data_IF_141967066081
#
_entry.id   IF_141967066081
#
_cell.length_a   1.000
_cell.length_b   1.000
_cell.length_c   1.000
_cell.angle_alpha   90.00
_cell.angle_beta   90.00
_cell.angle_gamma   90.00
#
_symmetry.space_group_name_H-M   'P 1'
#
loop_
_entity.id
_entity.type
_entity.pdbx_description
1 polymer ?
#
# COMPACT_ATOMS: atom_id res chain seq x y z
N UNK A 1 15.78 -15.73 -4.85
CA UNK A 1 16.33 -17.23 -5.36
C UNK A 1 16.17 -17.28 -7.19
N UNK A 2 17.25 -17.59 -7.10
CA UNK A 2 17.50 -18.19 -8.70
C UNK A 2 16.20 -19.05 -8.89
N UNK A 3 15.67 -19.66 -10.87
CA UNK A 3 15.21 -20.48 -11.06
C UNK A 3 16.20 -22.10 -10.86
N UNK A 4 17.28 -21.88 -11.48
CA UNK A 4 18.62 -22.56 -10.88
C UNK A 4 18.16 -23.10 -9.24
N UNK A 5 18.39 -22.53 -8.44
CA UNK A 5 18.11 -22.69 -7.12
C UNK A 5 16.95 -23.15 -6.21
N UNK A 6 16.04 -22.63 -6.97
CA UNK A 6 15.07 -23.20 -7.26
C UNK A 6 14.56 -24.45 -7.70
N UNK A 7 15.31 -25.50 -8.84
CA UNK A 7 15.04 -26.63 -9.02
C UNK A 7 15.86 -27.21 -8.22
N UNK A 8 17.12 -27.02 -7.84
CA UNK A 8 17.88 -27.66 -7.30
C UNK A 8 17.64 -28.27 -5.55
N UNK A 9 16.44 -27.06 -5.01
CA UNK A 9 15.89 -27.47 -3.98
C UNK A 9 13.80 -28.76 -4.11
N UNK A 10 13.86 -28.51 -5.37
CA UNK A 10 12.98 -29.20 -5.74
C UNK A 10 13.08 -30.65 -5.99
N UNK A 11 14.40 -30.86 -6.83
CA UNK A 11 15.23 -32.41 -6.46
C UNK A 11 15.17 -32.50 -5.31
N UNK A 12 16.12 -31.69 -4.55
CA UNK A 12 16.30 -31.98 -3.22
C UNK A 12 15.10 -32.57 -2.25
N UNK A 13 14.16 -31.96 -2.36
CA UNK A 13 12.65 -31.89 -1.25
C UNK A 13 13.10 -31.14 -0.82
N UNK A 14 13.45 -29.97 -0.75
CA UNK A 14 13.48 -29.03 0.18
C UNK A 14 12.48 -27.69 -0.23
N UNK A 15 12.17 -27.69 -1.56
CA UNK A 15 10.89 -26.78 -1.62
C UNK A 15 9.73 -28.26 -2.56
N UNK A 16 8.98 -27.81 -2.09
CA UNK A 16 7.40 -28.55 -2.75
C UNK A 16 6.70 -27.86 -3.22
N UNK A 17 6.50 -26.69 -3.06
CA UNK A 17 4.96 -25.83 -3.38
C UNK A 17 5.91 -24.88 -3.89
N UNK A 18 5.20 -24.03 -4.87
CA UNK A 18 5.55 -22.90 -5.13
C UNK A 18 3.99 -21.88 -5.20
N UNK A 19 3.81 -20.64 -4.47
CA UNK A 19 3.14 -20.10 -4.16
C UNK A 19 3.31 -18.83 -5.56
N UNK A 20 2.21 -19.04 -6.44
CA UNK A 20 2.04 -18.03 -6.96
C UNK A 20 0.81 -17.05 -7.02
N UNK A 21 1.43 -15.62 -6.91
CA UNK A 21 0.77 -14.35 -5.68
C UNK A 21 0.22 -13.43 -6.98
N UNK A 22 -1.08 -12.83 -7.08
CA UNK A 22 -1.01 -11.66 -7.57
C UNK A 22 -1.72 -10.45 -6.35
N UNK A 23 -1.76 -9.18 -6.33
CA UNK A 23 -2.26 -8.40 -5.66
C UNK A 23 -4.02 -8.04 -6.26
N UNK A 24 -4.57 -8.01 -5.59
CA UNK A 24 -6.07 -7.65 -5.91
C UNK A 24 -6.14 -6.03 -5.48
N UNK A 25 -7.31 -5.29 -6.19
CA UNK A 25 -7.74 -4.04 -5.85
C UNK A 25 -7.16 -3.54 -4.37
N UNK A 26 -7.58 -4.15 -3.51
CA UNK A 26 -7.37 -3.89 -2.22
C UNK A 26 -6.04 -3.99 -1.97
N UNK A 27 -5.02 -4.64 -2.63
CA UNK A 27 -3.65 -4.73 -2.08
C UNK A 27 -3.48 -5.90 -1.66
N UNK A 28 -4.42 -7.05 -1.66
CA UNK A 28 -4.01 -8.59 -0.64
C UNK A 28 -3.76 -9.40 -1.77
N UNK A 29 -2.65 -10.47 -1.47
CA UNK A 29 -1.98 -11.53 -2.14
C UNK A 29 -3.39 -12.52 -2.46
N UNK A 30 -3.21 -12.53 -4.11
CA UNK A 30 -4.56 -13.96 -4.31
C UNK A 30 -3.78 -15.06 -5.31
N UNK A 31 -4.02 -16.01 -5.24
CA UNK A 31 -3.60 -17.08 -5.69
C UNK A 31 -3.78 -18.05 -5.86
N UNK A 32 -2.20 -19.20 -6.36
CA UNK A 32 -2.39 -20.47 -6.08
C UNK A 32 -1.14 -20.77 -5.59
N UNK A 33 -1.33 -22.09 -4.91
CA UNK A 33 -0.10 -22.94 -4.60
C UNK A 33 0.06 -24.05 -5.24
N UNK A 34 1.39 -24.28 -6.45
CA UNK A 34 0.81 -25.59 -7.15
C UNK A 34 2.04 -26.40 -6.62
N UNK A 35 2.11 -27.57 -6.92
CA UNK A 35 3.43 -28.66 -6.54
C UNK A 35 4.54 -27.65 -7.70
N UNK A 36 6.17 -28.18 -6.85
CA UNK A 36 7.19 -27.61 -7.25
C UNK A 36 7.35 -28.00 -8.77
N UNK A 37 7.64 -29.42 -9.03
CA UNK A 37 7.39 -30.37 -10.16
C UNK A 37 6.54 -29.59 -11.67
N UNK A 38 5.49 -29.75 -11.29
CA UNK A 38 4.73 -29.01 -12.18
C UNK A 38 4.62 -27.42 -12.56
N UNK A 39 5.18 -26.70 -11.13
CA UNK A 39 5.44 -25.18 -11.82
C UNK A 39 6.88 -25.43 -13.02
N UNK A 40 7.86 -26.10 -12.39
CA UNK A 40 9.05 -26.29 -13.66
C UNK A 40 8.76 -26.45 -15.33
N UNK A 41 7.60 -27.68 -15.04
CA UNK A 41 7.21 -28.53 -16.20
C UNK A 41 6.61 -27.53 -17.24
N UNK A 42 5.47 -26.35 -16.25
CA UNK A 42 4.21 -26.31 -16.93
C UNK A 42 4.15 -24.62 -16.81
N UNK A 43 4.02 -23.86 -15.05
CA UNK A 43 3.56 -23.07 -14.92
C UNK A 43 4.69 -21.96 -15.75
N UNK A 44 6.04 -22.31 -15.60
CA UNK A 44 6.91 -21.44 -15.67
C UNK A 44 7.10 -20.89 -17.13
N UNK A 45 6.18 -21.76 -18.13
CA UNK A 45 6.46 -21.23 -19.93
C UNK A 45 5.10 -21.12 -20.10
N UNK A 46 4.02 -21.30 -19.10
CA UNK A 46 2.90 -20.74 -19.59
C UNK A 46 1.63 -19.68 -19.27
N UNK A 47 2.66 -19.59 -17.68
CA UNK A 47 1.62 -19.07 -16.64
C UNK A 47 0.75 -20.18 -16.14
N UNK A 48 -0.34 -19.71 -15.38
CA UNK A 48 -1.39 -20.57 -14.50
C UNK A 48 -2.43 -19.64 -14.82
N UNK A 49 -3.87 -19.91 -14.87
CA UNK A 49 -5.13 -19.19 -14.82
C UNK A 49 -5.87 -19.02 -13.71
N UNK A 50 -6.70 -17.92 -13.92
CA UNK A 50 -7.52 -17.36 -12.83
C UNK A 50 -8.69 -16.52 -13.34
N UNK A 51 -9.72 -16.86 -12.33
CA UNK A 51 -10.78 -16.04 -12.69
C UNK A 51 -10.79 -14.89 -12.78
N UNK A 52 -11.07 -14.37 -13.78
CA UNK A 52 -11.43 -12.60 -13.70
C UNK A 52 -11.82 -12.14 -12.78
N UNK A 53 -12.78 -12.59 -11.79
CA UNK A 53 -13.70 -11.29 -10.46
C UNK A 53 -12.50 -11.40 -9.89
N UNK A 54 -11.52 -12.05 -9.71
CA UNK A 54 -10.74 -11.64 -8.33
C UNK A 54 -9.86 -10.07 -8.48
N UNK A 55 -10.01 -9.69 -9.70
CA UNK A 55 -10.09 -7.99 -9.79
C UNK A 55 -11.26 -7.34 -9.94
N UNK A 56 -12.63 -8.01 -9.41
CA UNK A 56 -14.05 -7.20 -9.97
C UNK A 56 -14.97 -8.18 -8.54
N UNK A 57 -14.35 -8.26 -7.54
CA UNK A 57 -14.87 -8.54 -6.04
C UNK A 57 -14.83 -7.16 -5.12
N UNK A 58 -15.88 -7.63 -4.45
CA UNK A 58 -15.63 -6.86 -2.78
C UNK A 58 -14.57 -7.64 -1.94
N UNK A 59 -14.80 -6.93 -0.63
CA UNK A 59 -13.75 -7.13 0.53
C UNK A 59 -14.17 -8.15 0.88
N UNK A 60 -15.48 -9.21 0.99
CA UNK A 60 -15.73 -10.55 1.21
C UNK A 60 -15.40 -11.48 0.10
N UNK A 61 -14.95 -10.97 -0.88
CA UNK A 61 -14.56 -11.74 -2.47
C UNK A 61 -15.95 -12.11 -2.83
N UNK A 62 -17.10 -11.62 -2.68
CA UNK A 62 -18.60 -11.50 -3.12
C UNK A 62 -17.95 -10.99 -4.93
N UNK A 63 -18.63 -11.52 -5.74
CA UNK A 63 -18.97 -11.04 -6.89
C UNK A 63 -19.81 -9.74 -6.78
N UNK A 64 -19.60 -8.66 -7.49
CA UNK A 64 -20.19 -7.62 -7.74
C UNK A 64 -20.68 -6.95 -8.75
N UNK A 65 -21.69 -6.55 -9.32
CA UNK A 65 -21.72 -5.83 -11.05
C UNK A 65 -21.22 -4.63 -11.03
N UNK A 66 -21.42 -3.78 -11.81
CA UNK A 66 -20.67 -2.22 -12.19
C UNK A 66 -19.35 -2.31 -12.84
N UNK A 67 -18.78 -3.66 -12.87
CA UNK A 67 -17.18 -3.76 -13.33
C UNK A 67 -17.52 -4.15 -15.05
N UNK A 68 -16.86 -3.68 -16.01
CA UNK A 68 -16.65 -4.13 -17.34
C UNK A 68 -16.38 -5.00 -17.59
N UNK A 69 -14.82 -5.45 -17.38
CA UNK A 69 -14.12 -6.70 -17.02
C UNK A 69 -14.44 -7.76 -16.63
N UNK A 70 -15.74 -8.15 -15.80
CA UNK A 70 -16.07 -9.29 -15.32
C UNK A 70 -17.78 -9.06 -14.77
N UNK A 71 -18.59 -9.87 -15.43
CA UNK A 71 -20.09 -9.94 -15.24
C UNK A 71 -20.79 -11.13 -15.29
N UNK A 72 -21.96 -11.49 -14.36
CA UNK A 72 -22.88 -12.37 -15.26
C UNK A 72 -23.08 -12.42 -16.56
N UNK A 73 -23.20 -11.58 -16.96
CA UNK A 73 -23.68 -11.44 -18.76
C UNK A 73 -22.45 -11.81 -19.47
N UNK A 74 -20.81 -12.02 -19.20
CA UNK A 74 -19.66 -12.12 -19.43
C UNK A 74 -19.71 -13.81 -19.35
N UNK A 75 -19.70 -14.44 -18.53
CA UNK A 75 -19.62 -15.58 -17.96
C UNK A 75 -18.40 -15.51 -17.04
N UNK A 76 -17.79 -14.69 -16.34
CA UNK A 76 -16.73 -14.58 -15.72
C UNK A 76 -15.39 -15.07 -16.45
N UNK A 77 -14.94 -14.88 -17.67
CA UNK A 77 -13.91 -15.54 -18.24
C UNK A 77 -12.81 -15.74 -17.16
N UNK A 78 -11.64 -16.10 -17.42
CA UNK A 78 -10.08 -16.57 -16.94
C UNK A 78 -9.28 -15.26 -17.79
N UNK A 79 -8.27 -15.01 -16.66
CA UNK A 79 -7.49 -14.41 -17.16
C UNK A 79 -5.77 -15.08 -16.84
N UNK A 80 -4.90 -15.07 -17.53
CA UNK A 80 -3.40 -15.88 -17.27
C UNK A 80 -2.77 -14.90 -15.80
N UNK A 81 -2.33 -15.65 -15.24
CA UNK A 81 -1.29 -14.86 -14.52
C UNK A 81 0.07 -15.60 -14.73
N UNK A 82 0.62 -14.87 -15.22
CA UNK A 82 1.93 -14.63 -15.86
C UNK A 82 3.43 -14.48 -14.56
N UNK A 83 4.15 -15.46 -14.52
CA UNK A 83 5.11 -15.28 -13.44
C UNK A 83 5.90 -14.34 -13.36
N UNK A 84 6.36 -13.50 -12.62
CA UNK A 84 7.47 -12.73 -12.98
C UNK A 84 8.42 -12.92 -11.98
N UNK A 85 9.76 -14.17 -12.59
CA UNK A 85 10.64 -14.43 -11.73
C UNK A 85 11.55 -13.52 -11.41
N UNK A 86 11.42 -12.23 -11.69
CA UNK A 86 12.61 -11.36 -10.67
C UNK A 86 12.09 -10.92 -9.42
N UNK A 87 10.60 -11.69 -8.96
CA UNK A 87 10.27 -11.76 -7.42
C UNK A 87 10.27 -12.61 -7.00
N UNK A 88 10.74 -14.07 -7.64
CA UNK A 88 11.20 -15.44 -7.03
C UNK A 88 11.70 -14.94 -5.71
N UNK A 89 11.06 -15.93 -4.51
CA UNK A 89 11.82 -16.08 -3.06
C UNK A 89 11.83 -16.88 -2.33
N UNK A 90 12.49 -17.23 -1.27
CA UNK A 90 11.70 -18.40 -0.41
C UNK A 90 11.16 -17.45 0.19
N UNK A 91 9.94 -17.94 1.20
CA UNK A 91 9.17 -17.69 2.37
C UNK A 91 9.34 -18.73 3.50
N UNK A 92 9.96 -17.95 4.47
CA UNK A 92 11.08 -18.90 5.15
C UNK A 92 9.93 -18.96 6.64
N UNK A 93 8.47 -18.52 6.69
CA UNK A 93 7.61 -18.98 7.50
C UNK A 93 6.67 -19.75 7.20
N UNK A 94 6.87 -20.44 5.98
CA UNK A 94 6.11 -21.56 5.27
C UNK A 94 7.02 -22.64 4.80
N UNK A 95 7.67 -23.42 5.89
CA UNK A 95 8.48 -24.61 4.95
C UNK A 95 7.70 -25.31 4.23
N UNK A 96 9.25 -25.73 2.90
CA UNK A 96 9.06 -25.88 2.04
C UNK A 96 8.78 -25.11 0.72
N UNK A 97 8.31 -23.83 1.01
CA UNK A 97 7.85 -22.97 0.48
C UNK A 97 8.28 -22.36 -0.52
N UNK A 98 8.49 -21.42 -1.93
CA UNK A 98 8.93 -20.63 -2.24
C UNK A 98 7.28 -19.79 -3.00
N UNK A 99 7.82 -18.24 -3.33
CA UNK A 99 6.89 -17.71 -3.81
C UNK A 99 7.07 -16.92 -4.65
N UNK A 100 6.46 -16.56 -5.86
CA UNK A 100 6.43 -14.84 -7.03
C UNK A 100 5.81 -14.70 -7.33
N UNK A 101 5.64 -13.61 -7.87
CA UNK A 101 4.43 -12.76 -7.66
C UNK A 101 3.94 -12.97 -9.39
N UNK A 102 3.11 -12.51 -9.59
CA UNK A 102 2.64 -12.62 -11.71
C UNK A 102 1.98 -11.73 -11.90
N UNK A 103 2.03 -10.95 -13.04
CA UNK A 103 1.38 -9.91 -14.12
C UNK A 103 0.01 -10.73 -14.37
N UNK A 104 -0.86 -10.01 -14.84
CA UNK A 104 -2.52 -10.38 -15.09
C UNK A 104 -2.26 -9.90 -16.46
N UNK A 105 -2.72 -11.15 -17.35
CA UNK A 105 -2.66 -10.72 -18.65
C UNK A 105 -4.43 -10.97 -19.25
N UNK A 106 -5.19 -10.92 -20.03
CA UNK A 106 -5.49 -11.22 -21.04
C UNK A 106 -5.31 -13.15 -21.68
N UNK A 107 -6.06 -13.64 -22.06
CA UNK A 107 -5.21 -14.92 -22.68
C UNK A 107 -5.44 -14.32 -24.33
N UNK A 108 -5.31 -13.12 -24.62
CA UNK A 108 -4.64 -13.14 -25.81
C UNK A 108 -3.37 -12.67 -25.68
N UNK A 109 -2.65 -12.67 -24.21
CA UNK A 109 -1.83 -11.87 -24.31
C UNK A 109 -1.52 -10.16 -24.02
N UNK A 110 -2.25 -9.60 -23.74
CA UNK A 110 -2.79 -8.28 -23.34
C UNK A 110 -2.91 -7.82 -21.97
N UNK A 111 -2.47 -6.81 -21.68
CA UNK A 111 -2.07 -6.74 -20.14
C UNK A 111 -3.52 -6.32 -19.73
N UNK A 112 -3.86 -6.73 -18.07
CA UNK A 112 -5.50 -6.12 -17.37
C UNK A 112 -5.08 -5.18 -16.79
N UNK A 113 -5.40 -3.80 -17.92
CA UNK A 113 -5.44 -2.65 -17.10
C UNK A 113 -5.64 -2.26 -15.90
N UNK A 114 -6.37 -2.81 -15.12
CA UNK A 114 -6.87 -3.01 -13.63
C UNK A 114 -6.36 -3.55 -12.58
N UNK A 115 -5.43 -4.01 -13.08
CA UNK A 115 -4.14 -4.66 -12.61
C UNK A 115 -3.54 -3.48 -11.68
N UNK A 116 -3.71 -3.15 -9.98
CA UNK A 116 -2.37 -3.13 -9.31
C UNK A 116 -1.27 -2.88 -9.62
N UNK A 117 -0.81 -3.76 -9.92
CA UNK A 117 1.28 -4.02 -10.29
C UNK A 117 0.98 -3.23 -11.94
N UNK A 118 0.07 -3.40 -12.66
CA UNK A 118 0.24 -3.16 -14.07
C UNK A 118 -0.27 -1.59 -13.99
N UNK A 119 -0.98 -0.84 -13.28
CA UNK A 119 -1.10 0.44 -13.37
C UNK A 119 -0.31 0.97 -12.87
N UNK A 120 1.31 0.37 -11.67
CA UNK A 120 2.25 0.82 -11.48
C UNK A 120 3.21 0.84 -12.15
N UNK A 121 3.46 -0.29 -12.68
CA UNK A 121 4.34 -0.33 -13.89
C UNK A 121 4.53 0.15 -15.18
N UNK A 122 2.90 0.72 -15.69
CA UNK A 122 2.33 2.20 -16.72
C UNK A 122 2.88 3.21 -15.92
N UNK A 123 3.16 3.77 -15.11
CA UNK A 123 3.79 5.10 -14.45
C UNK A 123 5.20 4.85 -14.33
N UNK A 124 5.70 3.75 -13.80
CA UNK A 124 7.24 3.27 -13.88
C UNK A 124 7.84 3.86 -14.83
N UNK A 125 7.05 2.98 -16.39
CA UNK A 125 7.67 3.10 -17.61
C UNK A 125 7.72 4.66 -18.16
N UNK A 126 6.53 5.30 -17.80
CA UNK A 126 6.33 7.06 -18.14
C UNK A 126 7.52 7.54 -17.59
N UNK A 127 7.84 7.45 -16.52
CA UNK A 127 9.00 8.09 -15.50
C UNK A 127 10.24 7.69 -16.25
N UNK A 128 10.52 6.33 -16.34
CA UNK A 128 11.32 5.77 -16.93
C UNK A 128 11.58 6.53 -18.66
N UNK A 129 10.46 6.58 -19.67
CA UNK A 129 10.81 7.51 -20.60
C UNK A 129 11.17 8.87 -20.63
N UNK A 130 10.78 9.61 -19.02
CA UNK A 130 11.51 11.08 -18.78
C UNK A 130 12.50 10.77 -18.31
N UNK A 131 13.61 10.00 -18.41
CA UNK A 131 14.86 10.00 -18.01
C UNK A 131 15.21 9.62 -16.66
N UNK A 132 13.84 9.10 -15.77
CA UNK A 132 14.41 9.05 -14.16
C UNK A 132 13.82 7.70 -13.64
N UNK A 133 14.23 7.37 -12.39
CA UNK A 133 13.22 6.02 -11.76
C UNK A 133 13.17 6.56 -10.37
N UNK A 134 11.90 6.31 -9.78
CA UNK A 134 11.77 6.80 -8.65
C UNK A 134 12.16 5.32 -7.73
N UNK A 135 12.63 6.26 -6.29
CA UNK A 135 13.04 5.23 -5.60
C UNK A 135 12.09 5.62 -4.12
N UNK A 136 11.64 4.59 -3.39
CA UNK A 136 10.16 4.34 -2.87
C UNK A 136 10.65 3.43 -1.45
N UNK A 137 10.34 3.95 -0.63
CA UNK A 137 10.33 3.70 1.00
C UNK A 137 8.80 3.87 1.23
N UNK A 138 8.37 2.64 2.15
CA UNK A 138 6.88 2.79 2.95
C UNK A 138 7.22 2.42 4.26
N UNK A 139 6.54 3.61 5.38
CA UNK A 139 6.40 3.33 6.89
C UNK A 139 5.20 2.25 6.81
N UNK A 140 5.04 1.05 6.88
CA UNK A 140 4.11 0.37 7.36
C UNK A 140 3.37 -0.21 8.76
N UNK A 141 2.78 0.97 9.75
CA UNK A 141 2.35 0.60 11.11
C UNK A 141 1.64 -0.55 11.42
N UNK A 142 1.11 -1.36 12.41
CA UNK A 142 0.21 -2.47 12.59
C UNK A 142 -0.19 -2.37 14.09
N UNK A 143 -1.38 -2.94 14.27
CA UNK A 143 -1.67 -3.07 16.02
C UNK A 143 -1.25 -4.79 16.14
N UNK A 144 -1.19 -5.03 17.40
CA UNK A 144 -1.10 -6.48 17.62
C UNK A 144 -1.81 -6.45 19.01
N UNK A 145 -2.73 -7.91 19.12
CA UNK A 145 -3.23 -8.51 20.24
C UNK A 145 -2.65 -9.89 20.53
N UNK A 146 -3.18 -10.08 22.04
CA UNK A 146 -3.23 -11.34 22.36
C UNK A 146 -3.43 -12.21 22.09
N UNK A 147 -5.38 -11.98 21.38
CA UNK A 147 -6.16 -12.11 20.79
C UNK A 147 -5.86 -13.05 19.49
N UNK A 148 -6.02 -14.20 19.15
CA UNK A 148 -6.01 -14.43 17.87
C UNK A 148 -7.07 -14.43 16.93
N UNK A 149 -6.92 -14.42 15.62
CA UNK A 149 -7.75 -14.14 14.59
C UNK A 149 -9.19 -14.90 15.02
N UNK A 150 -9.22 -15.91 15.36
CA UNK A 150 -10.37 -17.10 15.51
C UNK A 150 -11.40 -16.36 17.06
N UNK A 151 -10.57 -15.74 17.72
CA UNK A 151 -10.88 -15.35 19.00
C UNK A 151 -11.44 -13.91 18.68
N UNK A 152 -10.63 -12.82 18.14
CA UNK A 152 -11.30 -12.01 17.80
C UNK A 152 -12.63 -11.95 16.77
N UNK A 153 -12.72 -12.83 16.05
CA UNK A 153 -14.00 -12.81 15.06
C UNK A 153 -14.58 -13.24 16.23
N UNK A 154 -15.04 -14.14 16.88
CA UNK A 154 -15.86 -14.78 17.59
C UNK A 154 -16.24 -13.56 19.03
N UNK A 155 -15.14 -12.77 19.24
CA UNK A 155 -15.60 -11.38 19.42
C UNK A 155 -15.99 -10.61 18.96
N UNK A 156 -16.35 -10.52 17.77
CA UNK A 156 -17.11 -9.31 16.43
C UNK A 156 -16.04 -8.26 16.53
N UNK A 157 -14.59 -8.91 16.72
CA UNK A 157 -13.83 -7.89 16.90
C UNK A 157 -13.61 -6.63 18.04
N UNK A 158 -14.44 -6.64 19.24
CA UNK A 158 -14.55 -6.05 20.16
C UNK A 158 -14.06 -6.76 21.47
N UNK A 159 -13.20 -5.57 22.46
CA UNK A 159 -12.47 -6.29 23.92
C UNK A 159 -11.59 -6.80 23.38
N UNK A 160 -10.79 -6.49 21.97
CA UNK A 160 -9.60 -7.21 21.69
C UNK A 160 -8.45 -6.87 22.87
N UNK A 161 -7.04 -7.57 23.50
CA UNK A 161 -6.21 -7.25 24.24
C UNK A 161 -5.00 -6.99 23.85
N UNK A 162 -4.76 -5.61 23.56
CA UNK A 162 -3.47 -4.82 23.02
C UNK A 162 -2.48 -6.05 23.57
N UNK A 163 -1.66 -5.95 23.01
CA UNK A 163 -0.32 -6.17 23.69
C UNK A 163 0.52 -5.23 24.20
N UNK A 164 0.39 -4.03 24.65
CA UNK A 164 0.66 -3.49 25.20
C UNK A 164 -0.08 -2.16 25.78
N UNK A 165 -0.80 -1.93 26.97
CA UNK A 165 -1.74 -1.19 27.19
C UNK A 165 -1.53 -0.02 27.72
N UNK A 166 -0.38 0.51 26.78
CA UNK A 166 -0.02 2.44 27.19
C UNK A 166 0.71 2.87 25.84
N UNK A 167 1.16 4.04 25.74
CA UNK A 167 1.86 4.31 24.53
C UNK A 167 3.21 3.68 24.57
N UNK A 168 3.72 3.22 23.94
CA UNK A 168 5.06 2.61 23.88
C UNK A 168 6.21 3.42 22.76
N UNK A 169 6.04 4.56 22.45
CA UNK A 169 6.54 5.34 20.88
C UNK A 169 8.01 5.30 21.48
N UNK A 170 8.73 4.58 20.39
CA UNK A 170 10.41 4.37 21.19
C UNK A 170 10.68 3.67 22.06
N UNK A 171 9.29 3.05 22.79
CA UNK A 171 10.19 2.49 24.38
C UNK A 171 10.62 1.23 23.70
N UNK A 172 11.97 1.33 24.13
CA UNK A 172 12.88 -0.32 24.44
C UNK A 172 12.01 -1.33 25.20
N UNK A 173 12.06 -1.00 26.66
CA UNK A 173 11.06 -1.85 27.38
C UNK A 173 9.51 -2.46 26.71
N UNK A 174 8.83 -1.02 25.87
CA UNK A 174 7.97 -1.73 25.29
C UNK A 174 7.53 -2.76 24.42
N UNK A 175 8.35 -2.11 23.39
CA UNK A 175 9.30 -3.49 22.40
C UNK A 175 9.50 -4.64 23.20
N UNK A 176 10.03 -4.88 24.08
CA UNK A 176 10.97 -6.13 24.84
C UNK A 176 9.42 -7.41 24.80
N UNK A 177 8.16 -6.59 25.49
CA UNK A 177 7.43 -7.41 25.50
C UNK A 177 7.13 -8.55 24.43
N UNK A 178 7.10 -7.98 22.87
CA UNK A 178 6.81 -8.56 22.35
C UNK A 178 7.40 -8.77 21.29
N UNK A 179 8.83 -8.67 21.71
CA UNK A 179 10.38 -8.96 20.76
C UNK A 179 10.54 -10.57 20.16
N UNK A 180 9.88 -10.99 20.39
CA UNK A 180 10.07 -12.73 20.26
C UNK A 180 9.23 -12.62 18.93
N UNK A 181 7.76 -11.89 18.61
CA UNK A 181 6.92 -11.94 17.40
C UNK A 181 7.69 -11.13 16.39
N UNK A 182 8.05 -9.73 17.04
CA UNK A 182 8.62 -8.97 16.23
C UNK A 182 10.14 -9.74 15.40
N UNK A 183 10.64 -10.12 16.19
CA UNK A 183 11.92 -11.04 16.06
C UNK A 183 11.68 -12.05 14.47
N UNK A 184 10.44 -12.81 14.64
CA UNK A 184 9.88 -13.67 14.00
C UNK A 184 9.92 -13.21 12.32
N UNK A 185 9.13 -11.79 12.55
CA UNK A 185 8.61 -10.98 11.31
C UNK A 185 10.02 -10.89 10.88
N UNK A 186 10.65 -10.01 11.59
CA UNK A 186 11.87 -9.34 10.78
C UNK A 186 13.15 -10.35 10.34
N UNK A 187 13.45 -11.79 10.93
CA UNK A 187 14.10 -12.62 10.43
C UNK A 187 13.25 -13.61 9.11
N UNK A 188 11.85 -13.55 9.08
CA UNK A 188 11.17 -13.90 7.92
C UNK A 188 11.43 -13.15 7.30
N UNK A 189 10.88 -11.73 7.07
CA UNK A 189 11.44 -11.10 5.85
C UNK A 189 12.68 -10.76 5.38
N UNK A 190 13.78 -10.55 6.24
CA UNK A 190 15.29 -11.43 5.66
C UNK A 190 15.05 -12.19 5.32
N UNK A 191 15.21 -13.39 5.62
CA UNK A 191 15.08 -14.32 5.08
C UNK A 191 14.30 -14.14 3.46
N UNK A 192 13.32 -13.79 3.04
CA UNK A 192 12.39 -13.69 2.22
C UNK A 192 13.44 -12.68 1.51
N UNK A 193 14.76 -12.24 1.34
CA UNK A 193 15.21 -11.04 0.60
C UNK A 193 15.19 -9.45 0.86
N UNK A 194 14.18 -9.35 2.17
CA UNK A 194 13.99 -7.89 2.46
C UNK A 194 15.37 -7.34 3.10
N UNK A 195 15.82 -6.17 3.02
CA UNK A 195 16.85 -5.19 4.12
C UNK A 195 15.71 -4.79 5.15
N UNK A 196 15.81 -5.59 5.95
CA UNK A 196 14.75 -4.71 7.68
C UNK A 196 15.85 -4.34 7.96
N UNK A 197 15.28 -2.37 8.31
CA UNK A 197 16.42 -1.63 9.11
C UNK A 197 16.04 -1.75 10.09
N UNK A 198 14.87 -1.63 11.07
CA UNK A 198 14.27 -1.32 12.35
C UNK A 198 12.82 -1.68 12.49
N UNK A 199 12.68 -1.74 14.05
CA UNK A 199 11.42 -1.98 14.74
C UNK A 199 11.23 -1.05 15.63
N UNK A 200 10.36 -0.31 15.81
CA UNK A 200 10.11 0.49 17.31
C UNK A 200 8.28 0.53 17.61
N UNK A 201 8.06 0.33 18.89
CA UNK A 201 6.52 0.71 19.20
C UNK A 201 6.32 1.90 18.93
N UNK A 202 4.98 2.74 18.19
CA UNK A 202 4.09 2.97 18.11
C UNK A 202 3.18 4.21 19.72
N UNK A 203 2.76 5.10 19.05
CA UNK A 203 1.62 5.80 19.78
C UNK A 203 0.49 4.89 20.20
N UNK A 204 -0.05 4.06 19.33
CA UNK A 204 -1.39 3.16 20.03
C UNK A 204 -0.87 2.21 20.79
N UNK A 205 -2.22 1.71 21.14
CA UNK A 205 -1.75 0.48 22.56
C UNK A 205 -1.44 -0.78 21.30
N UNK A 206 -0.36 -1.95 21.78
CA UNK A 206 0.30 -2.10 21.22
C UNK A 206 0.54 -2.20 19.75
N UNK A 207 0.80 -0.76 19.23
CA UNK A 207 1.25 -0.43 17.82
C UNK A 207 2.52 -0.71 17.94
N UNK A 208 2.93 -1.15 16.77
CA UNK A 208 4.22 -1.27 16.03
C UNK A 208 4.52 -0.46 14.32
N UNK A 209 6.08 -0.76 14.24
CA UNK A 209 6.54 -0.55 13.04
C UNK A 209 7.89 -1.31 12.53
N UNK A 210 7.77 -1.67 11.35
CA UNK A 210 8.61 -2.23 11.03
C UNK A 210 9.31 -1.29 9.46
N UNK A 211 10.25 -1.04 10.11
CA UNK A 211 10.81 0.12 8.57
C UNK A 211 12.11 -1.29 7.62
N UNK A 212 12.01 -0.86 6.49
CA UNK A 212 12.42 -1.60 5.33
C UNK A 212 13.47 -0.74 4.76
N UNK A 213 14.58 -0.82 4.16
CA UNK A 213 15.00 -0.55 3.29
C UNK A 213 14.45 0.09 1.68
N UNK A 214 14.48 1.80 1.37
CA UNK A 214 13.63 1.71 0.50
C UNK A 214 14.36 0.83 -1.22
N UNK A 215 13.92 0.70 -2.43
CA UNK A 215 14.27 0.27 -3.44
C UNK A 215 13.57 1.16 -4.50
N UNK A 216 13.60 0.76 -5.91
CA UNK A 216 12.79 0.88 -6.92
C UNK A 216 11.65 0.84 -6.29
N UNK A 217 10.43 1.81 -7.19
CA UNK A 217 8.88 1.70 -6.79
C UNK A 217 8.53 -0.13 -6.68
N UNK A 218 8.78 -0.69 -7.99
CA UNK A 218 8.21 -1.80 -7.94
C UNK A 218 8.45 -2.88 -7.37
N UNK A 219 9.39 -2.86 -6.96
CA UNK A 219 10.01 -3.56 -5.76
C UNK A 219 9.77 -3.47 -4.66
N UNK A 220 10.02 -2.22 -4.39
CA UNK A 220 8.98 -1.75 -2.80
C UNK A 220 7.50 -2.05 -2.36
N UNK A 221 6.54 -2.34 -3.65
CA UNK A 221 5.66 -2.44 -3.56
C UNK A 221 5.08 -3.91 -3.44
N UNK A 222 6.14 -4.72 -4.53
CA UNK A 222 6.06 -6.16 -4.21
C UNK A 222 6.50 -6.37 -2.54
N UNK A 223 7.22 -5.86 -2.04
CA UNK A 223 7.97 -6.59 -1.28
C UNK A 223 6.55 -6.00 0.56
N UNK A 224 6.29 -4.84 0.18
CA UNK A 224 5.31 -3.95 0.97
C UNK A 224 4.37 -5.43 1.27
N UNK A 225 3.71 -5.70 0.11
CA UNK A 225 2.20 -6.49 -0.13
C UNK A 225 2.87 -8.03 0.26
N UNK A 226 4.03 -8.61 0.42
CA UNK A 226 4.40 -9.65 0.61
C UNK A 226 5.00 -9.80 2.47
N UNK A 227 5.48 -8.55 2.97
CA UNK A 227 5.44 -7.93 4.38
C UNK A 227 4.21 -7.87 5.10
N UNK A 228 3.53 -7.45 4.07
CA UNK A 228 1.73 -7.33 5.04
C UNK A 228 1.18 -8.71 5.32
N UNK A 229 1.16 -9.51 4.12
CA UNK A 229 0.85 -10.60 4.41
C UNK A 229 1.68 -11.62 5.54
N UNK A 230 2.80 -11.85 5.00
CA UNK A 230 3.81 -12.55 5.88
C UNK A 230 3.56 -12.41 7.28
N UNK A 231 3.51 -10.72 7.62
CA UNK A 231 3.16 -10.66 8.81
C UNK A 231 2.34 -11.22 10.22
N UNK A 232 0.51 -10.93 8.97
CA UNK A 232 -0.30 -11.78 9.63
C UNK A 232 -0.45 -13.39 9.40
N UNK A 233 0.68 -14.16 9.03
CA UNK A 233 0.73 -15.59 8.05
C UNK A 233 1.49 -16.06 10.03
N UNK A 234 2.50 -15.20 10.40
CA UNK A 234 3.61 -15.12 11.66
C UNK A 234 2.83 -14.89 12.63
N UNK A 235 2.30 -13.86 12.64
CA UNK A 235 1.27 -13.32 13.81
C UNK A 235 -0.01 -14.56 14.62
N UNK A 236 -0.20 -15.58 13.05
CA UNK A 236 -1.40 -16.48 13.18
C UNK A 236 -0.53 -17.71 13.86
N UNK A 237 0.45 -17.83 12.96
CA UNK A 237 1.52 -18.88 13.80
C UNK A 237 2.13 -19.10 15.34
N UNK A 238 2.39 -17.95 15.70
CA UNK A 238 2.45 -17.15 17.09
C UNK A 238 1.72 -17.44 18.08
N UNK A 239 0.09 -17.16 17.42
CA UNK A 239 -0.37 -17.22 18.24
C UNK A 239 -1.30 -15.69 18.50
N UNK A 240 -0.96 -14.78 17.90
CA UNK A 240 -1.48 -12.93 17.72
C UNK A 240 -2.25 -13.07 16.54
N UNK A 241 -3.19 -12.07 16.73
CA UNK A 241 -3.81 -11.34 15.65
C UNK A 241 -2.98 -10.08 15.66
N UNK A 242 -2.77 -9.45 14.53
CA UNK A 242 -2.30 -8.27 13.60
C UNK A 242 -3.00 -7.80 12.73
N UNK A 243 -3.54 -6.34 12.48
CA UNK A 243 -4.25 -5.51 11.67
C UNK A 243 -3.51 -4.43 11.53
N UNK A 244 -3.94 -4.30 10.08
CA UNK A 244 -2.98 -2.95 9.21
C UNK A 244 -4.59 -1.72 9.12
N UNK A 245 -5.42 -1.94 9.71
CA UNK A 245 -6.68 -1.22 9.78
C UNK A 245 -6.27 -0.11 9.80
N UNK A 246 -6.71 0.94 8.80
CA UNK A 246 -6.48 1.99 9.07
C UNK A 246 -6.76 2.94 10.14
N UNK A 247 -8.07 2.52 10.85
CA UNK A 247 -8.12 3.29 12.43
C UNK A 247 -9.12 1.60 12.92
N UNK A 248 -8.13 1.11 14.10
CA UNK A 248 -8.42 0.11 14.48
C UNK A 248 -9.36 0.59 15.57
N UNK A 249 -9.12 1.61 16.44
CA UNK A 249 -9.68 2.21 17.56
C UNK A 249 -9.81 3.98 17.39
N UNK A 250 -10.37 4.14 18.84
CA UNK A 250 -10.52 6.06 18.90
C UNK A 250 -9.18 6.87 19.46
N UNK A 251 -7.67 5.68 19.25
CA UNK A 251 -6.76 6.14 19.52
C UNK A 251 -5.80 6.67 17.94
N UNK A 252 -4.41 6.89 17.87
CA UNK A 252 -3.76 6.88 16.89
C UNK A 252 -4.26 5.67 15.67
N UNK A 253 -4.02 5.89 14.27
CA UNK A 253 -4.43 5.18 13.20
C UNK A 253 -3.35 4.36 13.01
N UNK A 254 -2.82 3.75 12.30
CA UNK A 254 -2.27 3.25 11.63
C UNK A 254 -1.50 4.22 10.45
N UNK A 255 -0.25 4.30 10.04
CA UNK A 255 -0.27 5.01 8.68
C UNK A 255 0.62 4.18 8.09
N UNK A 256 0.90 4.17 6.61
CA UNK A 256 1.88 4.05 5.64
C UNK A 256 2.39 4.76 5.20
N UNK A 257 2.99 5.65 6.11
CA UNK A 257 3.81 6.57 4.98
C UNK A 257 4.65 6.27 3.86
N UNK A 258 4.77 7.15 3.11
CA UNK A 258 5.46 6.82 1.37
C UNK A 258 6.20 8.11 1.29
N UNK A 259 7.97 7.60 1.05
CA UNK A 259 8.93 8.05 0.89
C UNK A 259 9.21 8.17 -0.16
N UNK A 260 9.35 9.32 -1.29
CA UNK A 260 9.71 9.55 -2.75
C UNK A 260 10.50 10.12 -3.16
N UNK A 261 11.88 9.41 -4.05
CA UNK A 261 12.62 10.48 -4.66
C UNK A 261 12.95 10.32 -5.74
N UNK A 262 12.80 10.84 -6.85
CA UNK A 262 13.07 10.72 -8.19
C UNK A 262 14.78 10.99 -8.89
N UNK A 263 15.68 9.98 -9.48
CA UNK A 263 16.72 10.42 -9.64
C UNK A 263 17.10 9.67 -11.27
N UNK A 264 18.32 10.11 -11.75
CA UNK A 264 18.52 9.81 -13.05
C UNK A 264 18.68 8.76 -13.52
N UNK A 265 18.30 8.14 -14.62
CA UNK A 265 18.59 6.88 -14.73
C UNK A 265 19.98 6.39 -14.49
N UNK A 266 20.91 7.02 -14.40
CA UNK A 266 22.48 6.59 -14.16
C UNK A 266 22.60 6.82 -12.39
N UNK A 267 21.32 7.24 -11.77
CA UNK A 267 21.13 7.32 -10.44
C UNK A 267 21.88 8.78 -9.86
N UNK A 268 21.57 9.69 -10.22
CA UNK A 268 22.09 11.43 -10.24
C UNK A 268 20.69 11.91 -9.51
N UNK A 269 20.95 12.60 -8.86
CA UNK A 269 20.29 13.18 -7.81
C UNK A 269 18.99 14.56 -8.49
N UNK A 270 18.89 14.35 -9.23
CA UNK A 270 17.42 15.42 -9.94
C UNK A 270 16.71 15.84 -9.28
N UNK A 271 16.44 16.03 -7.82
CA UNK A 271 15.63 16.35 -7.10
C UNK A 271 16.12 17.12 -6.09
N UNK A 272 17.80 17.50 -5.60
CA UNK A 272 18.16 17.61 -4.66
C UNK A 272 19.13 18.62 -5.72
N UNK A 273 19.10 19.69 -5.56
CA UNK A 273 20.45 21.09 -5.61
C UNK A 273 20.89 21.70 -4.02
N UNK A 274 22.55 21.24 -3.98
CA UNK A 274 23.44 22.38 -3.22
C UNK A 274 23.40 23.64 -2.84
N UNK A 275 22.99 24.31 -4.25
CA UNK A 275 23.00 25.62 -4.23
C UNK A 275 21.59 25.99 -3.56
N UNK A 276 20.17 25.66 -3.31
CA UNK A 276 19.57 26.23 -2.72
C UNK A 276 20.14 25.59 -1.13
N UNK A 277 20.03 26.81 -0.44
CA UNK A 277 20.40 26.56 0.91
C UNK A 277 18.81 26.73 1.70
N UNK A 278 17.90 27.21 1.45
CA UNK A 278 16.89 26.61 2.01
C UNK A 278 16.79 25.37 2.36
N UNK A 279 16.43 24.65 1.54
CA UNK A 279 15.38 23.55 1.11
C UNK A 279 16.01 22.37 0.40
N UNK A 280 17.56 22.70 -0.09
CA UNK A 280 18.10 21.93 -1.11
C UNK A 280 17.47 21.30 -2.24
N UNK A 281 16.27 22.03 -2.77
CA UNK A 281 15.51 21.64 -3.91
C UNK A 281 16.15 22.11 -5.08
N UNK A 282 16.13 21.22 -6.01
CA UNK A 282 16.40 21.50 -7.52
C UNK A 282 14.85 21.98 -8.27
N UNK A 283 15.06 22.64 -9.72
CA UNK A 283 13.57 22.67 -10.29
C UNK A 283 12.24 21.50 -9.96
N UNK A 284 13.31 20.86 -10.40
CA UNK A 284 12.30 19.26 -10.73
C UNK A 284 11.89 19.39 -9.15
N UNK A 285 12.93 18.99 -8.35
CA UNK A 285 12.37 18.61 -6.77
C UNK A 285 11.43 19.31 -6.78
N UNK A 286 11.17 20.60 -7.18
CA UNK A 286 10.35 22.38 -6.42
C UNK A 286 8.87 21.46 -7.42
N UNK A 287 8.90 21.42 -8.49
CA UNK A 287 7.89 21.03 -9.90
C UNK A 287 7.28 19.40 -8.89
N UNK A 288 8.12 18.83 -8.85
CA UNK A 288 7.45 17.32 -8.68
C UNK A 288 6.73 17.48 -6.95
N UNK A 289 7.15 18.04 -5.98
CA UNK A 289 6.16 18.25 -4.76
C UNK A 289 4.85 19.33 -5.38
N UNK A 290 5.36 20.34 -5.96
CA UNK A 290 4.21 20.99 -6.62
C UNK A 290 2.88 20.23 -7.34
N UNK A 291 3.29 19.43 -8.22
CA UNK A 291 2.55 18.57 -9.17
C UNK A 291 2.02 17.23 -7.55
N UNK A 292 2.33 16.91 -6.58
CA UNK A 292 1.64 16.38 -5.66
C UNK A 292 0.84 17.22 -5.11
N UNK A 293 1.01 18.26 -4.53
CA UNK A 293 0.16 19.40 -4.18
C UNK A 293 -1.24 19.74 -4.91
N UNK A 294 -0.80 20.11 -6.03
CA UNK A 294 -1.82 19.78 -7.01
C UNK A 294 -3.43 18.81 -6.81
N UNK A 295 -2.64 17.49 -7.16
CA UNK A 295 -3.24 16.76 -7.68
C UNK A 295 -3.65 15.75 -6.37
N UNK A 296 -3.47 15.91 -5.20
CA UNK A 296 -3.36 15.17 -3.74
C UNK A 296 -4.79 15.05 -3.53
N UNK A 297 -5.96 15.93 -3.72
CA UNK A 297 -7.67 15.38 -3.10
C UNK A 297 -7.69 15.08 -4.66
N UNK A 298 -7.10 14.73 -5.84
CA UNK A 298 -7.83 13.95 -7.28
C UNK A 298 -7.85 12.09 -6.82
N UNK A 299 -6.23 12.30 -6.12
CA UNK A 299 -5.78 10.49 -6.49
C UNK A 299 -5.91 10.68 -5.00
N UNK A 300 -6.78 10.66 -3.76
CA UNK A 300 -6.94 10.44 -2.31
C UNK A 300 -7.53 9.51 -2.24
N UNK A 301 -8.38 8.73 -3.08
CA UNK A 301 -8.96 7.65 -3.47
C UNK A 301 -7.87 6.37 -3.30
N UNK A 302 -6.85 6.68 -3.66
CA UNK A 302 -5.62 5.45 -3.88
C UNK A 302 -4.98 5.92 -2.23
N UNK A 303 -5.04 6.91 -1.57
CA UNK A 303 -4.49 6.95 -0.10
C UNK A 303 -5.42 6.33 0.89
N UNK A 304 -6.55 5.99 0.43
CA UNK A 304 -7.61 6.17 1.57
C UNK A 304 -8.61 5.00 0.85
N UNK A 305 -8.47 4.20 1.09
CA UNK A 305 -9.38 3.22 -0.09
C UNK A 305 -10.28 2.28 0.67
N UNK A 306 -10.63 2.67 1.67
CA UNK A 306 -11.91 1.95 2.60
C UNK A 306 -12.72 3.32 3.37
N UNK A 307 -13.79 3.02 4.04
CA UNK A 307 -14.51 4.17 4.53
C UNK A 307 -13.89 4.24 5.86
N UNK A 308 -13.28 3.58 6.92
CA UNK A 308 -12.23 3.03 7.50
C UNK A 308 -10.90 4.17 7.69
N UNK A 309 -10.63 4.53 6.47
CA UNK A 309 -9.09 5.13 6.17
C UNK A 309 -9.59 7.02 6.77
N UNK A 310 -10.63 6.92 6.41
CA UNK A 310 -11.00 8.42 6.59
C UNK A 310 -10.95 8.81 8.39
N UNK A 311 -11.62 7.87 8.66
CA UNK A 311 -11.59 7.97 10.30
C UNK A 311 -10.10 8.44 11.13
N UNK A 312 -9.09 7.86 10.41
CA UNK A 312 -7.46 8.41 10.67
C UNK A 312 -7.15 9.92 10.42
N UNK A 313 -8.03 10.46 9.61
CA UNK A 313 -8.01 12.03 9.36
C UNK A 313 -8.63 12.94 10.69
N UNK A 314 -7.54 12.85 12.01
CA UNK A 314 -7.92 13.96 13.08
C UNK A 314 -6.92 14.86 13.08
N UNK A 315 -7.44 16.18 13.49
CA UNK A 315 -6.61 16.49 14.16
C UNK A 315 -5.55 16.76 15.22
N UNK A 316 -3.99 16.81 15.01
CA UNK A 316 -3.36 16.06 16.55
C UNK A 316 -3.42 15.35 16.69
N UNK A 317 -3.30 14.08 15.93
CA UNK A 317 -3.12 12.96 15.37
C UNK A 317 -1.58 12.06 14.56
N UNK A 318 -1.05 13.20 14.01
CA UNK A 318 -0.22 13.05 13.01
C UNK A 318 -0.69 12.67 12.00
N UNK A 319 -2.03 12.52 11.78
CA UNK A 319 -2.63 12.04 10.48
C UNK A 319 -2.86 13.72 9.58
N UNK A 320 -2.19 13.64 8.81
CA UNK A 320 -2.54 15.21 8.45
C UNK A 320 -4.02 15.35 7.61
N UNK A 321 -4.60 16.86 7.79
CA UNK A 321 -5.84 17.25 7.64
C UNK A 321 -5.53 17.96 6.64
N UNK A 322 -4.64 18.85 6.22
CA UNK A 322 -4.07 19.97 5.40
C UNK A 322 -2.99 19.41 4.50
N UNK A 323 -3.36 19.84 2.92
CA UNK A 323 -2.66 20.00 2.17
C UNK A 323 -1.73 21.27 1.83
N UNK A 324 -0.44 21.35 2.68
CA UNK A 324 0.66 21.58 2.25
C UNK A 324 1.50 20.66 2.89
N UNK A 325 3.38 21.32 2.44
CA UNK A 325 4.47 20.78 1.96
C UNK A 325 4.83 21.79 3.50
N UNK A 326 6.04 20.37 4.19
CA UNK A 326 7.03 21.71 4.82
C UNK A 326 8.39 20.91 5.20
N UNK A 327 9.17 21.76 5.14
CA UNK A 327 11.04 21.14 5.79
C UNK A 327 10.52 20.72 7.00
N UNK A 328 10.70 19.19 7.01
CA UNK A 328 10.64 18.56 8.29
C UNK A 328 9.35 18.86 9.78
N UNK A 329 8.47 18.91 8.67
CA UNK A 329 7.23 19.24 9.37
C UNK A 329 5.99 18.27 9.36
N UNK A 330 5.94 17.35 10.65
CA UNK A 330 5.15 16.33 10.96
C UNK A 330 3.00 16.74 10.28
N UNK A 331 3.18 17.89 10.42
CA UNK A 331 1.89 18.35 10.14
C UNK A 331 1.35 18.72 9.12
N UNK A 332 1.83 18.82 8.23
CA UNK A 332 1.90 18.65 6.61
C UNK A 332 1.75 17.52 6.47
N UNK A 333 0.87 17.30 4.95
CA UNK A 333 0.46 16.29 3.76
C UNK A 333 1.67 15.77 3.22
N UNK A 334 2.58 16.84 3.15
CA UNK A 334 4.18 16.21 2.68
C UNK A 334 4.84 17.05 3.57
N UNK A 335 5.78 15.89 3.68
CA UNK A 335 7.02 16.09 4.70
C UNK A 335 8.42 16.51 3.61
N UNK A 336 9.33 17.65 3.40
CA UNK A 336 10.07 17.23 2.86
C UNK A 336 11.90 16.78 3.88
N UNK A 337 12.28 15.68 3.66
CA UNK A 337 13.20 15.26 4.51
C UNK A 337 14.55 14.90 3.78
N UNK A 338 15.44 14.68 4.41
CA UNK A 338 17.26 14.34 4.01
C UNK A 338 17.36 15.40 3.69
N UNK A 339 18.86 15.61 3.25
CA UNK A 339 19.94 16.33 2.09
C UNK A 339 20.14 15.66 1.33
N UNK A 340 20.75 16.26 0.10
CA UNK A 340 21.63 15.45 -1.21
C UNK A 340 21.04 14.36 -1.27
N UNK A 341 21.84 13.18 -1.15
CA UNK A 341 21.33 11.71 -2.00
C UNK A 341 20.38 11.53 -0.45
N UNK A 342 19.93 12.24 0.33
CA UNK A 342 18.75 11.42 1.16
C UNK A 342 17.44 12.45 1.29
N UNK A 343 17.69 13.26 0.51
CA UNK A 343 16.35 13.86 0.16
C UNK A 343 14.97 13.38 -0.21
N UNK A 344 14.19 13.64 0.32
CA UNK A 344 12.86 12.86 -0.44
C UNK A 344 11.78 13.31 0.60
N UNK A 345 10.56 13.15 -0.29
CA UNK A 345 9.53 13.94 0.01
C UNK A 345 8.75 12.73 0.44
N UNK A 346 7.87 12.56 1.89
CA UNK A 346 7.33 11.71 2.49
C UNK A 346 5.89 12.43 2.38
N UNK A 347 5.26 11.40 1.70
CA UNK A 347 3.76 11.40 1.73
C UNK A 347 2.60 10.95 3.15
N UNK A 348 2.31 11.40 3.59
CA UNK A 348 1.98 11.15 5.05
C UNK A 348 0.19 10.51 4.93
N UNK A 349 -0.36 11.11 4.15
CA UNK A 349 -1.72 11.03 3.78
C UNK A 349 -2.17 9.43 3.80
N UNK A 350 -1.27 8.55 2.96
CA UNK A 350 -1.51 6.78 3.32
C UNK A 350 -2.08 6.30 4.43
N UNK A 351 -2.96 5.35 4.89
CA UNK A 351 -3.18 4.37 5.83
C UNK A 351 -2.14 3.44 5.97
N UNK A 352 -2.22 2.47 6.69
CA UNK A 352 -1.72 0.38 6.95
C UNK A 352 -2.92 0.17 5.97
N UNK A 353 -3.96 0.39 5.43
CA UNK A 353 -5.15 -0.20 4.56
C UNK A 353 -4.55 -0.05 3.03
N UNK A 354 -3.35 0.77 2.62
CA UNK A 354 -3.56 1.08 1.18
C UNK A 354 -2.59 0.19 0.18
N UNK A 355 -3.36 0.20 -0.76
CA UNK A 355 -2.62 -0.31 -1.98
C UNK A 355 -1.80 0.29 -2.09
N UNK A 356 -0.52 -0.56 -2.03
CA UNK A 356 1.03 0.70 -2.52
C UNK A 356 1.00 0.56 -4.24
N UNK A 357 0.58 -0.35 -4.67
CA UNK A 357 0.95 -0.55 -6.26
C UNK A 357 -0.46 0.79 -6.91
N UNK A 358 -0.95 1.22 -6.10
CA UNK A 358 -1.67 2.46 -6.37
C UNK A 358 -1.52 3.80 -6.02
N UNK A 359 -1.30 3.90 -4.72
CA UNK A 359 -0.59 4.99 -3.69
C UNK A 359 0.66 5.05 -4.81
N UNK A 360 1.46 4.47 -4.84
CA UNK A 360 2.49 5.00 -5.42
C UNK A 360 2.45 5.40 -6.74
N UNK A 361 1.93 4.47 -7.99
CA UNK A 361 1.24 5.19 -9.49
C UNK A 361 0.92 6.36 -9.40
N UNK A 362 -0.25 6.67 -8.10
CA UNK A 362 -0.24 8.32 -7.73
C UNK A 362 0.53 9.12 -7.65
N UNK A 363 1.25 8.95 -6.59
CA UNK A 363 2.32 9.73 -6.32
C UNK A 363 3.48 10.18 -7.56
N UNK A 364 3.83 8.78 -8.29
CA UNK A 364 4.79 9.10 -9.26
C UNK A 364 3.70 10.00 -10.70
N UNK A 365 2.89 9.53 -11.06
CA UNK A 365 2.01 10.10 -11.73
C UNK A 365 2.15 11.62 -11.73
N UNK A 366 1.63 12.14 -10.49
CA UNK A 366 1.32 13.26 -9.52
C UNK A 366 2.85 14.01 -9.87
N UNK A 367 3.68 13.39 -9.38
CA UNK A 367 5.33 14.36 -9.69
C UNK A 367 5.65 14.42 -10.79
N UNK A 368 5.41 13.80 -11.86
CA UNK A 368 5.98 13.27 -13.54
C UNK A 368 5.11 14.90 -14.28
N UNK A 369 3.41 14.90 -14.13
CA UNK A 369 2.67 16.01 -13.97
C UNK A 369 3.23 17.45 -14.31
N UNK A 370 3.67 17.47 -12.56
CA UNK A 370 4.46 18.63 -11.97
C UNK A 370 5.61 18.86 -12.68
N UNK A 371 6.26 18.28 -12.84
CA UNK A 371 7.64 18.17 -13.48
C UNK A 371 7.82 18.94 -14.99
N UNK A 372 6.77 17.96 -15.36
CA UNK A 372 6.56 18.00 -17.31
C UNK A 372 5.52 19.39 -17.43
N UNK A 373 4.66 20.22 -16.74
CA UNK A 373 4.02 21.32 -16.44
C UNK A 373 5.03 22.32 -15.96
N UNK A 374 6.14 21.83 -15.44
CA UNK A 374 7.40 23.03 -14.70
C UNK A 374 5.85 24.41 -13.62
N UNK A 375 5.77 23.18 -12.20
CA UNK A 375 4.61 23.73 -11.90
C UNK A 375 5.32 24.30 -10.31
N UNK A 376 5.21 25.76 -9.81
CA UNK A 376 5.55 26.46 -9.16
C UNK A 376 5.31 25.58 -7.83
N UNK A 377 6.13 25.51 -7.33
CA UNK A 377 6.18 25.42 -5.82
C UNK A 377 5.89 26.70 -4.43
N UNK A 378 4.69 26.47 -3.80
CA UNK A 378 4.35 27.77 -3.11
C UNK A 378 5.62 27.27 -1.72
N UNK A 379 5.25 28.45 -1.01
CA UNK A 379 6.38 28.58 0.19
C UNK A 379 6.12 27.21 1.03
N UNK A 380 7.26 26.85 1.76
CA UNK A 380 6.91 25.58 2.61
C UNK A 380 5.84 26.29 4.25
N UNK A 381 5.24 25.86 4.53
CA UNK A 381 3.82 25.77 5.58
C UNK A 381 5.05 25.43 6.63
N UNK A 382 5.44 26.68 7.71
CA UNK A 382 5.78 26.97 8.96
C UNK A 382 4.61 26.93 9.66
N UNK A 383 5.07 26.00 11.33
CA UNK A 383 4.09 25.83 12.52
C UNK A 383 3.06 24.44 11.93
N UNK A 384 2.15 24.79 12.80
CA UNK A 384 0.96 23.70 13.13
C UNK A 384 -0.21 23.80 11.65
N UNK A 385 0.01 23.05 10.89
CA UNK A 385 -0.45 23.28 9.60
C UNK A 385 -1.96 22.60 9.92
N UNK A 386 -2.36 21.98 11.09
CA UNK A 386 -3.78 21.43 11.68
C UNK A 386 -4.74 22.84 11.37
N UNK A 387 -4.03 23.88 11.68
CA UNK A 387 -4.59 24.89 12.34
C UNK A 387 -4.94 26.27 11.10
N UNK A 388 -4.21 25.51 9.67
CA UNK A 388 -4.04 26.83 8.94
C UNK A 388 -5.13 26.80 7.77
N UNK A 389 -5.29 27.29 7.45
CA UNK A 389 -6.34 27.84 6.13
C UNK A 389 -6.09 27.09 4.69
N UNK A 390 -4.93 26.08 4.46
CA UNK A 390 -4.50 25.66 3.47
C UNK A 390 -5.37 24.31 3.18
N UNK A 391 -5.86 23.92 2.26
CA UNK A 391 -7.23 23.09 1.43
C UNK A 391 -6.60 21.47 2.30
N UNK A 392 -8.24 20.60 2.79
CA UNK A 392 -8.26 19.45 3.30
C UNK A 392 -8.26 18.66 2.46
N UNK A 393 -7.68 17.36 2.92
CA UNK A 393 -7.29 16.39 2.16
C UNK A 393 -9.22 15.86 2.72
N UNK A 394 -9.44 15.15 1.00
CA UNK A 394 -10.83 14.48 1.94
C UNK A 394 -11.59 14.04 3.09
N UNK A 395 -12.55 14.41 3.48
CA UNK A 395 -12.86 13.81 5.05
C UNK A 395 -13.52 12.69 4.51
N UNK A 396 -14.45 11.92 3.60
CA UNK A 396 -15.17 11.22 3.38
C UNK A 396 -14.52 10.16 1.90
N UNK A 397 -15.18 8.95 2.18
CA UNK A 397 -14.91 8.29 0.97
C UNK A 397 -15.84 8.46 -0.39
N UNK A 398 -16.78 9.21 -0.45
CA UNK A 398 -17.77 9.45 -1.17
C UNK A 398 -17.20 10.97 -1.74
N UNK A 399 -16.54 11.73 -1.03
CA UNK A 399 -16.08 13.02 -1.67
C UNK A 399 -14.66 12.65 -2.65
N UNK A 400 -14.07 11.65 -1.91
CA UNK A 400 -12.74 11.34 -2.38
C UNK A 400 -12.71 10.66 -3.73
N UNK A 401 -14.42 9.62 -3.75
CA UNK A 401 -15.00 8.74 -5.12
C UNK A 401 -15.18 9.87 -6.16
N UNK A 402 -15.75 11.10 -5.67
CA UNK A 402 -16.38 11.89 -6.49
C UNK A 402 -15.09 12.89 -7.31
N UNK A 403 -14.20 13.16 -6.77
CA UNK A 403 -13.34 13.84 -7.03
C UNK A 403 -12.36 13.23 -7.97
N UNK A 404 -11.71 12.03 -7.74
CA UNK A 404 -11.33 10.53 -8.49
C UNK A 404 -12.35 10.29 -10.04
N UNK A 405 -13.99 10.38 -9.59
CA UNK A 405 -14.48 9.85 -11.10
C UNK A 405 -14.28 11.27 -12.33
N UNK A 406 -14.90 12.38 -11.33
CA UNK A 406 -14.86 13.66 -12.25
C UNK A 406 -13.30 14.77 -12.40
N UNK A 407 -12.31 14.03 -12.10
CA UNK A 407 -11.12 14.29 -12.63
C UNK A 407 -10.71 13.86 -14.01
N UNK A 408 -10.67 15.18 -15.22
CA UNK A 408 -10.11 14.81 -16.18
C UNK A 408 -8.38 14.78 -16.62
N UNK A 409 -8.12 15.12 -15.33
CA UNK A 409 -6.16 14.28 -15.39
C UNK A 409 -6.25 12.69 -14.97
N UNK A 410 -6.97 12.62 -14.34
CA UNK A 410 -6.51 10.58 -13.71
C UNK A 410 -7.08 9.99 -14.78
N UNK A 411 -8.42 10.82 -15.33
CA UNK A 411 -8.60 9.81 -16.73
C UNK A 411 -7.75 10.14 -17.92
N UNK A 412 -6.85 11.21 -18.14
CA UNK A 412 -5.51 11.27 -18.99
C UNK A 412 -4.70 10.16 -18.62
N UNK A 413 -4.48 9.85 -17.63
CA UNK A 413 -3.40 9.42 -16.81
C UNK A 413 -3.63 7.87 -16.61
N UNK A 414 -4.52 7.51 -16.30
CA UNK A 414 -4.51 6.18 -15.74
C UNK A 414 -5.60 5.54 -16.95
N UNK A 415 -6.46 6.53 -17.81
CA UNK A 415 -7.12 6.17 -18.25
C UNK A 415 -8.60 5.66 -18.48
N UNK A 416 -9.50 6.30 -19.23
CA UNK A 416 -11.28 5.47 -18.84
C UNK A 416 -11.49 4.56 -17.92
N UNK A 417 -10.95 3.12 -18.47
CA UNK A 417 -11.53 2.17 -17.37
C UNK A 417 -10.69 1.80 -16.39
N UNK A 418 -10.02 2.52 -15.93
CA UNK A 418 -9.30 2.34 -14.97
C UNK A 418 -9.74 3.41 -13.58
N UNK A 419 -9.88 4.34 -14.16
CA UNK A 419 -10.75 5.52 -13.64
C UNK A 419 -12.33 5.06 -13.27
N UNK A 420 -12.76 4.42 -14.21
CA UNK A 420 -14.24 3.12 -14.29
C UNK A 420 -13.91 2.59 -12.96
N UNK A 421 -13.47 1.62 -13.21
CA UNK A 421 -13.03 0.72 -12.54
C UNK A 421 -12.85 0.52 -10.62
N UNK A 422 -11.73 1.69 -10.55
CA UNK A 422 -11.93 2.15 -9.29
C UNK A 422 -12.59 3.03 -8.72
N UNK A 423 -13.74 3.70 -9.37
CA UNK A 423 -15.13 4.67 -8.31
C UNK A 423 -15.94 3.31 -8.52
N UNK A 424 -16.14 2.35 -9.11
CA UNK A 424 -16.77 1.38 -8.59
C UNK A 424 -16.83 0.77 -7.89
N UNK A 425 -15.49 0.42 -7.50
CA UNK A 425 -14.94 -0.38 -6.01
C UNK A 425 -14.95 0.44 -5.20
N UNK A 426 -14.81 1.78 -5.03
CA UNK A 426 -15.43 2.83 -3.87
C UNK A 426 -17.21 2.56 -3.67
N UNK A 427 -17.78 2.89 -4.41
CA UNK A 427 -19.80 2.73 -4.96
C UNK A 427 -19.79 1.61 -4.06
N UNK A 428 -19.24 0.30 -4.55
CA UNK A 428 -19.64 -0.89 -3.70
C UNK A 428 -19.32 -0.62 -2.35
N UNK A 429 -18.35 -0.06 -1.82
CA UNK A 429 -18.13 -0.59 -0.36
C UNK A 429 -19.11 0.49 0.43
N UNK A 430 -19.20 2.30 -0.61
CA UNK A 430 -20.46 3.24 -0.17
C UNK A 430 -21.92 2.58 -0.11
N UNK A 431 -21.93 1.99 -1.04
CA UNK A 431 -23.15 0.73 -0.72
C UNK A 431 -23.72 -0.23 0.30
N UNK A 432 -22.33 -0.49 0.34
CA UNK A 432 -22.66 -1.81 1.62
C UNK A 432 -22.45 -0.87 2.74
N UNK A 433 -21.73 -0.27 3.45
CA UNK A 433 -21.91 0.56 4.27
C UNK A 433 -23.19 1.19 4.66
N UNK A 434 -23.58 1.81 3.48
CA UNK A 434 -25.25 3.19 3.27
C UNK A 434 -26.07 1.88 4.03
N UNK A 435 -26.18 0.59 4.47
CA UNK A 435 -27.07 -0.44 4.10
C UNK A 435 -27.09 -1.22 5.99
N UNK A 436 -25.30 -0.89 6.06
CA UNK A 436 -25.03 -1.17 7.54
C UNK A 436 -25.90 -0.88 8.49
N UNK A 437 -26.56 -1.07 9.67
CA UNK A 437 -26.85 -1.29 10.94
C UNK A 437 -25.80 -1.02 12.00
N UNK A 438 -24.98 0.33 12.16
CA UNK A 438 -23.91 0.40 13.01
C UNK A 438 -24.45 0.67 14.51
N UNK A 439 -23.20 -0.26 15.46
CA UNK A 439 -23.26 0.48 16.99
C UNK A 439 -23.87 1.57 17.22
N UNK A 440 -22.98 2.71 16.67
CA UNK A 440 -23.21 3.82 16.69
C UNK A 440 -25.10 4.47 16.74
N UNK A 441 -25.33 3.93 15.59
CA UNK A 441 -26.83 4.20 15.55
C UNK A 441 -27.63 3.49 16.40
N UNK A 442 -27.23 1.96 16.84
CA UNK A 442 -28.31 1.61 17.79
C UNK A 442 -28.37 2.24 19.39
N UNK A 443 -26.68 2.57 20.05
CA UNK A 443 -26.49 2.93 21.03
C UNK A 443 -27.59 4.54 20.56
N UNK A 444 -27.62 5.56 19.96
CA UNK A 444 -28.03 6.60 19.59
C UNK A 444 -29.90 6.49 19.95
N UNK A 445 -30.31 5.68 18.65
CA UNK A 445 -31.38 5.73 18.29
C UNK A 445 -32.77 4.53 18.52
N UNK A 446 -31.96 3.66 19.46
CA UNK A 446 -32.46 2.09 19.56
C UNK A 446 -33.75 2.33 20.86
N UNK A 447 -33.73 3.25 21.86
CA UNK A 447 -34.57 3.60 22.91
C UNK A 447 -35.22 5.64 22.80
N UNK A 448 -34.18 6.10 21.96
CA UNK A 448 -34.68 7.51 22.03
C UNK A 448 -35.86 7.87 21.10
N UNK A 449 -35.79 7.11 20.14
CA UNK A 449 -36.85 7.88 19.12
C UNK A 449 -37.75 6.39 19.03
#
# INVERSE_FOLDING_TARGET
MTIEELRAEIASGAIDTVVIAMTDMQGRLVGKRVHGQYFLDEVLKHGTEGCNYLLAADIDMNTVAGYEMSSWERGYADFAMIPDISTLRRIPWQPGAAMLLADVQWLDGTDVVASPRQILRKQVKALADAGMVAMVGTELEFVVFHDTYEEAWNKAYRDLTPVNQYNVDYSIMGGSRIEPLLRTIRLGMSGAGMTVESVKGECNFGQHEIAFKYSDALSNCDNHVIYKNGAKEIAAQEGYALTFMAKPNQKEGNSSHIHCSFRGLDGSMVMADDADKEHGLSDVGRSFIAGQIAHLKEISLLFAPNINSYKRYVPGSFAPTAIAWGRDNRTCALRLVGHGQSLRLENRVPGGDVNPYLAVAGIIAAGLDGINRKLKLEDAFVGNAYASDSDRVPSTMLEAQKLWSESAWVKSVFGADVQAHYTNMAQVELDAYGKAVTDWELFRNFERF
#
